data_IF_421505813327
#
_entry.id   IF_421505813327
#
_cell.length_a   1.000
_cell.length_b   1.000
_cell.length_c   1.000
_cell.angle_alpha   90.00
_cell.angle_beta   90.00
_cell.angle_gamma   90.00
#
_symmetry.space_group_name_H-M   'P 1'
#
loop_
_entity.id
_entity.type
_entity.pdbx_description
1 polymer ?
#
# COMPACT_ATOMS: atom_id res chain seq x y z
N UNK A 1 -25.34 -7.89 -2.92
CA UNK A 1 -24.18 -6.46 -2.47
C UNK A 1 -23.50 -5.76 -3.94
N UNK A 2 -24.25 -4.90 -4.70
CA UNK A 2 -22.59 -4.54 -5.23
C UNK A 2 -21.61 -3.83 -4.69
N UNK A 3 -20.54 -4.32 -4.39
CA UNK A 3 -19.35 -3.51 -3.33
C UNK A 3 -18.80 -2.51 -4.18
N UNK A 4 -19.20 -0.89 -3.24
CA UNK A 4 -18.38 -0.33 -4.16
C UNK A 4 -17.46 0.20 -3.68
N UNK A 5 -16.16 0.78 -4.20
CA UNK A 5 -15.02 1.04 -3.79
C UNK A 5 -13.92 0.15 -3.95
N UNK A 6 -12.61 -0.07 -3.72
CA UNK A 6 -11.44 -0.75 -4.31
C UNK A 6 -11.04 -1.70 -2.64
N UNK A 7 -10.74 -2.93 -3.51
CA UNK A 7 -10.55 -3.94 -2.85
C UNK A 7 -9.21 -5.05 -3.33
N UNK A 8 -8.72 -5.41 -2.62
CA UNK A 8 -7.58 -6.87 -2.91
C UNK A 8 -8.33 -7.95 -2.85
N UNK A 9 -8.32 -9.13 -3.35
CA UNK A 9 -8.88 -10.47 -3.08
C UNK A 9 -7.06 -11.04 -2.79
N UNK A 10 -7.43 -11.44 -1.77
CA UNK A 10 -5.98 -11.90 -1.26
C UNK A 10 -5.33 -13.49 -1.73
N UNK A 11 -6.32 -14.09 -2.16
CA UNK A 11 -5.90 -15.24 -2.62
C UNK A 11 -5.64 -15.79 -3.82
N UNK A 12 -6.17 -14.66 -4.88
CA UNK A 12 -5.98 -14.39 -6.02
C UNK A 12 -5.33 -13.44 -6.61
N UNK A 13 -4.74 -12.70 -5.17
CA UNK A 13 -3.85 -11.46 -5.70
C UNK A 13 -4.86 -10.64 -6.61
N UNK A 14 -5.80 -10.33 -6.50
CA UNK A 14 -6.06 -9.14 -7.98
C UNK A 14 -6.89 -7.60 -7.21
N UNK A 15 -6.72 -7.03 -7.57
CA UNK A 15 -7.06 -5.45 -7.03
C UNK A 15 -8.43 -5.01 -8.32
N UNK A 16 -9.41 -5.10 -7.21
CA UNK A 16 -10.79 -4.37 -8.18
C UNK A 16 -10.98 -3.30 -7.74
N UNK A 17 -11.45 -2.48 -8.39
CA UNK A 17 -12.27 -1.07 -8.35
C UNK A 17 -14.31 -1.84 -8.53
N UNK A 18 -14.52 -1.82 -7.53
CA UNK A 18 -16.14 -2.49 -7.83
C UNK A 18 -15.90 -3.98 -8.22
N UNK A 19 -16.35 -4.09 -9.87
CA UNK A 19 -16.34 -4.95 -10.67
C UNK A 19 -15.28 -5.19 -11.77
N UNK A 20 -14.53 -4.10 -11.35
CA UNK A 20 -13.20 -4.28 -12.80
C UNK A 20 -11.98 -4.43 -11.93
N UNK A 21 -11.44 -5.63 -12.38
CA UNK A 21 -9.89 -5.61 -12.02
C UNK A 21 -8.94 -4.35 -12.54
N UNK A 22 -8.50 -3.81 -12.07
CA UNK A 22 -7.39 -2.71 -11.95
C UNK A 22 -5.89 -3.17 -11.98
N UNK A 23 -5.78 -4.08 -11.29
CA UNK A 23 -4.35 -4.57 -11.42
C UNK A 23 -4.49 -6.20 -10.55
N UNK A 24 -3.29 -7.32 -11.70
CA UNK A 24 -3.25 -8.48 -10.67
C UNK A 24 -1.65 -8.56 -11.23
N UNK A 25 -0.87 -7.56 -10.83
CA UNK A 25 0.71 -7.38 -10.88
C UNK A 25 1.16 -7.37 -10.04
N UNK A 26 1.99 -8.12 -8.60
CA UNK A 26 2.55 -7.44 -8.03
C UNK A 26 3.97 -7.24 -8.27
N UNK A 27 4.44 -6.16 -8.07
CA UNK A 27 5.97 -5.44 -8.37
C UNK A 27 6.92 -6.17 -7.34
N UNK A 28 8.01 -6.06 -7.48
CA UNK A 28 8.69 -6.18 -6.25
C UNK A 28 8.76 -4.91 -5.61
N UNK A 29 9.38 -4.79 -4.42
CA UNK A 29 9.21 -3.93 -3.43
C UNK A 29 10.67 -3.05 -3.43
N UNK A 30 10.44 -1.76 -3.47
CA UNK A 30 11.83 -1.18 -2.96
C UNK A 30 12.32 -1.37 -2.26
N UNK A 31 14.01 -1.40 -2.35
CA UNK A 31 15.11 -2.41 -1.47
C UNK A 31 15.07 -1.72 -0.04
N UNK A 32 14.84 -0.02 -0.08
CA UNK A 32 15.07 0.77 1.01
C UNK A 32 13.80 1.85 0.97
N UNK A 33 13.88 2.38 2.19
CA UNK A 33 12.83 4.05 2.31
C UNK A 33 13.02 5.22 1.74
N UNK A 34 14.26 4.57 1.28
CA UNK A 34 14.53 6.17 0.63
C UNK A 34 14.26 6.08 -0.85
N UNK A 35 14.54 5.05 -1.38
CA UNK A 35 14.12 4.61 -2.85
C UNK A 35 12.06 5.04 -2.64
N UNK A 36 11.80 4.43 -2.12
CA UNK A 36 10.31 4.51 -1.94
C UNK A 36 9.88 5.96 -1.90
N UNK A 37 10.59 6.61 -1.37
CA UNK A 37 10.35 8.15 -0.77
C UNK A 37 10.49 8.72 -2.33
N UNK A 38 11.55 8.41 -2.84
CA UNK A 38 11.99 9.07 -4.35
C UNK A 38 10.71 8.69 -5.11
N UNK A 39 10.62 7.53 -5.28
CA UNK A 39 9.33 7.58 -6.09
C UNK A 39 8.06 7.97 -5.91
N UNK A 40 7.38 8.08 -4.64
CA UNK A 40 6.19 8.87 -3.94
C UNK A 40 6.37 10.24 -4.40
N UNK A 41 7.71 10.71 -4.75
CA UNK A 41 7.85 12.48 -4.81
C UNK A 41 8.31 12.46 -6.31
N UNK A 42 8.83 11.69 -6.99
CA UNK A 42 9.54 12.12 -8.19
C UNK A 42 8.22 12.05 -9.21
N UNK A 43 6.60 10.86 -8.83
CA UNK A 43 5.92 11.04 -9.50
C UNK A 43 5.78 9.37 -10.13
N UNK A 44 6.51 8.51 -9.89
CA UNK A 44 6.42 7.07 -10.20
C UNK A 44 5.20 6.55 -9.38
N UNK A 45 5.05 6.44 -8.73
CA UNK A 45 3.58 6.13 -8.12
C UNK A 45 2.68 7.35 -8.56
N UNK A 46 1.51 6.24 -9.27
CA UNK A 46 0.65 7.38 -9.80
C UNK A 46 -0.76 7.16 -9.07
N UNK A 47 -1.06 6.17 -7.90
CA UNK A 47 -2.27 6.07 -7.02
C UNK A 47 -1.75 5.30 -5.62
N UNK A 48 -2.39 5.44 -4.95
CA UNK A 48 -1.38 5.04 -3.02
C UNK A 48 -3.26 4.58 -2.35
N UNK A 49 -3.11 3.32 -1.64
CA UNK A 49 -4.15 2.46 -1.06
C UNK A 49 -3.29 2.59 0.05
N UNK A 50 -4.36 2.86 1.01
CA UNK A 50 -4.69 2.30 2.84
C UNK A 50 -5.29 0.63 2.72
N UNK A 51 -4.78 0.01 3.48
CA UNK A 51 -5.80 -1.27 3.94
C UNK A 51 -6.30 -1.20 5.51
N UNK A 52 -7.08 -0.20 5.98
CA UNK A 52 -6.71 -0.56 7.49
C UNK A 52 -7.26 -1.84 8.08
N UNK A 53 -7.91 -2.75 7.07
CA UNK A 53 -8.77 -3.81 7.42
C UNK A 53 -8.48 -4.65 6.29
N UNK A 54 -7.61 -5.89 6.54
CA UNK A 54 -7.48 -7.02 5.43
C UNK A 54 -7.73 -8.18 6.75
N UNK A 55 -8.26 -9.18 5.85
CA UNK A 55 -7.84 -10.96 6.41
C UNK A 55 -7.58 -11.60 5.40
N UNK A 56 -7.39 -12.94 5.68
CA UNK A 56 -6.52 -14.04 4.81
C UNK A 56 -7.01 -14.06 3.31
N UNK A 57 -8.59 -13.47 3.39
CA UNK A 57 -9.25 -13.64 2.28
C UNK A 57 -9.38 -12.22 1.12
N UNK A 58 -9.88 -11.20 2.01
CA UNK A 58 -9.78 -9.91 1.59
C UNK A 58 -9.21 -8.67 2.56
N UNK A 59 -8.91 -8.28 1.46
CA UNK A 59 -8.36 -6.53 1.99
C UNK A 59 -9.18 -4.94 1.29
N UNK A 60 -9.51 -4.56 2.01
CA UNK A 60 -10.45 -3.20 1.70
C UNK A 60 -9.49 -1.93 1.61
N UNK A 61 -9.71 -1.33 0.08
CA UNK A 61 -8.42 -0.33 0.18
C UNK A 61 -9.36 0.61 0.33
N UNK A 62 -8.69 1.55 0.98
CA UNK A 62 -8.99 3.32 1.09
C UNK A 62 -7.70 4.15 0.13
N UNK A 63 -8.65 5.02 -0.83
CA UNK A 63 -7.60 5.62 -1.54
C UNK A 63 -7.00 6.85 -1.12
N UNK A 64 -5.81 6.99 -1.00
CA UNK A 64 -4.82 8.27 -0.63
C UNK A 64 -5.04 9.55 -1.48
N UNK A 65 -4.77 10.59 -1.16
CA UNK A 65 -4.35 11.41 -2.46
C UNK A 65 -2.24 11.51 -2.16
N UNK A 66 -2.02 11.65 -2.98
CA UNK A 66 -0.28 11.79 -3.71
C UNK A 66 -0.41 12.64 -2.56
N UNK A 67 -0.39 13.95 -2.64
CA UNK A 67 -0.64 15.00 -1.96
C UNK A 67 -0.22 15.13 -0.54
N UNK A 68 -1.28 14.37 0.27
CA UNK A 68 -1.48 14.00 1.12
C UNK A 68 -0.35 13.21 2.09
N UNK A 69 -0.10 12.15 1.00
CA UNK A 69 1.22 11.64 1.61
C UNK A 69 2.13 11.38 1.43
N UNK A 70 2.63 12.70 0.44
CA UNK A 70 4.10 13.49 0.54
C UNK A 70 3.83 14.19 1.77
N UNK A 71 2.69 15.54 2.29
CA UNK A 71 2.53 15.91 3.06
C UNK A 71 2.90 15.51 4.63
N UNK A 72 2.73 14.50 4.96
CA UNK A 72 2.39 12.88 6.12
C UNK A 72 3.89 12.93 6.01
N UNK A 73 4.41 12.43 5.06
CA UNK A 73 5.41 11.61 4.95
C UNK A 73 6.20 11.74 5.98
N UNK A 74 7.08 12.66 6.23
CA UNK A 74 8.12 12.52 7.19
C UNK A 74 7.31 12.18 8.84
N UNK A 75 6.04 12.57 8.79
CA UNK A 75 5.10 12.30 10.41
C UNK A 75 4.22 11.06 10.73
N UNK A 76 3.55 10.81 9.65
CA UNK A 76 3.04 9.19 9.35
C UNK A 76 3.50 8.70 9.02
N UNK A 77 4.80 8.85 8.15
CA UNK A 77 4.99 7.34 6.91
C UNK A 77 6.64 6.84 7.24
N UNK A 78 6.90 7.43 7.21
CA UNK A 78 8.48 7.16 7.14
C UNK A 78 9.07 6.17 8.28
N UNK A 79 8.57 6.59 9.76
CA UNK A 79 8.95 5.79 10.91
C UNK A 79 8.19 4.48 11.09
N UNK A 80 7.04 4.65 10.32
CA UNK A 80 6.17 3.43 10.29
C UNK A 80 6.43 2.66 9.27
N UNK A 81 6.74 2.65 8.42
CA UNK A 81 7.10 1.80 7.15
C UNK A 81 7.73 0.56 7.64
N UNK A 82 7.50 -0.87 7.61
CA UNK A 82 8.28 -2.03 7.14
C UNK A 82 8.26 -2.69 6.11
N UNK A 83 9.76 -2.35 5.31
CA UNK A 83 10.23 -3.13 3.92
C UNK A 83 10.78 -4.32 4.38
N UNK A 84 11.07 -4.91 5.35
CA UNK A 84 11.30 -5.84 5.90
C UNK A 84 9.90 -7.58 5.33
N UNK A 85 10.53 -8.56 5.28
CA UNK A 85 9.90 -9.64 5.04
C UNK A 85 9.92 -10.61 7.03
N UNK A 86 10.66 -9.82 7.38
CA UNK A 86 11.14 -10.77 8.87
C UNK A 86 10.18 -10.45 9.42
N UNK A 87 9.92 -11.23 11.31
CA UNK A 87 8.58 -10.44 12.00
C UNK A 87 9.52 -9.30 12.64
N UNK A 88 8.55 -8.16 12.75
CA UNK A 88 8.67 -6.95 13.57
C UNK A 88 7.81 -6.86 14.55
N UNK A 89 8.43 -6.25 16.08
CA UNK A 89 7.32 -6.21 16.83
C UNK A 89 6.58 -4.80 16.92
N UNK A 90 5.88 -4.78 17.50
CA UNK A 90 5.21 -3.09 17.00
C UNK A 90 5.85 -2.03 17.95
N UNK A 91 6.25 -2.91 18.94
CA UNK A 91 7.38 -1.56 20.14
C UNK A 91 8.49 -1.10 19.63
N UNK A 92 8.38 -1.57 18.30
CA UNK A 92 9.63 -0.70 17.11
C UNK A 92 9.30 0.27 16.72
N UNK A 93 7.97 0.62 16.00
CA UNK A 93 7.47 1.89 15.85
C UNK A 93 6.44 2.69 16.72
N UNK A 94 6.28 3.90 16.22
CA UNK A 94 5.69 4.96 17.00
C UNK A 94 4.04 4.68 16.97
N UNK A 95 3.54 4.30 18.35
CA UNK A 95 2.59 4.84 18.50
C UNK A 95 1.85 3.26 18.31
N UNK A 96 2.73 2.01 18.55
CA UNK A 96 2.42 0.55 18.03
C UNK A 96 1.72 0.17 16.64
N UNK A 97 2.28 0.85 15.76
CA UNK A 97 1.79 0.67 14.55
C UNK A 97 2.58 0.68 13.20
N UNK A 98 1.93 -0.05 12.22
CA UNK A 98 2.90 0.08 10.97
C UNK A 98 2.61 -0.01 9.46
N UNK A 99 2.89 0.12 8.64
CA UNK A 99 2.70 -0.08 6.83
C UNK A 99 3.61 -1.37 6.55
N UNK A 100 3.05 -2.75 5.85
CA UNK A 100 3.50 -2.96 5.18
C UNK A 100 3.55 -2.40 3.89
N UNK A 101 4.28 -2.65 2.78
CA UNK A 101 4.38 -1.98 1.32
C UNK A 101 4.03 -3.36 0.35
N UNK A 102 3.40 -2.97 -0.25
CA UNK A 102 3.34 -3.74 -1.48
C UNK A 102 2.97 -2.83 -2.87
N UNK A 103 3.90 -3.00 -3.72
CA UNK A 103 3.94 -2.24 -5.31
C UNK A 103 3.06 -3.32 -6.21
N UNK A 104 2.24 -2.27 -6.61
CA UNK A 104 1.36 -3.18 -7.73
C UNK A 104 1.50 -2.40 -8.94
N UNK A 105 1.30 -2.93 -10.44
CA UNK A 105 1.34 -2.66 -11.49
C UNK A 105 -0.15 -2.41 -12.54
N UNK A 106 -0.61 -1.61 -13.18
CA UNK A 106 -1.65 -1.39 -13.81
C UNK A 106 -1.28 -1.97 -15.11
N UNK A 107 -2.50 -1.97 -15.86
CA UNK A 107 -2.22 -2.73 -17.42
C UNK A 107 -1.35 -1.23 -18.00
N UNK A 108 -1.40 -0.32 -17.50
CA UNK A 108 -0.61 1.06 -18.12
C UNK A 108 0.98 0.79 -17.86
N UNK A 109 1.06 0.09 -16.81
CA UNK A 109 2.54 -0.06 -16.47
C UNK A 109 2.66 1.12 -15.37
N UNK A 110 1.73 1.97 -14.57
CA UNK A 110 2.12 2.69 -13.79
C UNK A 110 1.91 2.15 -12.65
N UNK A 111 2.66 2.54 -11.65
CA UNK A 111 2.78 2.00 -10.11
C UNK A 111 1.64 2.38 -9.15
N UNK A 112 1.10 1.38 -8.62
CA UNK A 112 0.32 1.93 -7.21
C UNK A 112 0.92 0.87 -6.26
N UNK A 113 1.01 1.76 -5.44
CA UNK A 113 1.30 2.03 -3.70
C UNK A 113 0.18 1.27 -2.51
N UNK A 114 0.37 0.15 -2.38
CA UNK A 114 -0.64 -0.53 -1.31
C UNK A 114 0.34 -0.58 0.18
N UNK A 115 -0.71 0.16 1.38
CA UNK A 115 -0.06 0.30 2.30
C UNK A 115 -0.90 -0.75 3.59
N UNK A 116 -0.61 -1.74 3.87
CA UNK A 116 -1.55 -2.14 4.77
C UNK A 116 -0.71 -2.26 6.40
N UNK A 117 -2.00 -1.51 7.04
CA UNK A 117 -1.78 -1.50 8.63
C UNK A 117 -2.14 -2.40 9.34
N UNK A 118 -1.07 -2.58 10.12
CA UNK A 118 -0.71 -3.40 11.26
C UNK A 118 -0.96 -2.61 13.02
N UNK A 119 -1.58 -3.22 13.39
CA UNK A 119 -1.41 -3.21 15.33
C UNK A 119 -1.67 -3.83 15.86
#
# INVERSE_FOLDING_TARGET
MRRKGYFIINETKEMYNNEMIISDNILSNPSTLEELKEMVFNGEIEEVFISHYFDNQKSNLERKSLEDVRKDWDIEYHNNISLSDEPVSLEDFPNEYFFFVEMWGNENGNVILVLFMHH
#
